data_IF_528634514378
#
_entry.id   IF_528634514378
#
_cell.length_a   1.000
_cell.length_b   1.000
_cell.length_c   1.000
_cell.angle_alpha   90.00
_cell.angle_beta   90.00
_cell.angle_gamma   90.00
#
_symmetry.space_group_name_H-M   'P 1'
#
loop_
_entity.id
_entity.type
_entity.pdbx_description
1 polymer ?
#
# COMPACT_ATOMS: atom_id res chain seq x y z
N UNK A 1 -13.55 1.44 -0.49
CA UNK A 1 -13.11 0.26 0.37
C UNK A 1 -12.59 1.15 1.07
N UNK A 2 -11.74 0.63 2.56
CA UNK A 2 -11.04 1.22 3.49
C UNK A 2 -9.74 0.76 3.47
N UNK A 3 -8.59 0.93 4.06
CA UNK A 3 -7.11 0.29 4.52
C UNK A 3 -7.36 0.14 5.99
N UNK A 4 -6.54 -1.25 6.24
CA UNK A 4 -6.03 -1.02 7.81
C UNK A 4 -5.19 -0.12 8.20
N UNK A 5 -4.99 0.04 9.12
CA UNK A 5 -4.08 0.92 9.87
C UNK A 5 -2.27 0.40 10.06
N UNK A 6 -1.22 0.85 9.48
CA UNK A 6 -0.26 0.75 10.64
C UNK A 6 0.76 0.86 11.50
N UNK A 7 0.59 0.04 12.51
CA UNK A 7 1.02 0.30 13.36
C UNK A 7 2.50 -0.11 14.05
N UNK A 8 3.03 0.58 14.04
CA UNK A 8 4.52 0.70 14.78
C UNK A 8 5.64 1.03 16.22
N UNK A 9 5.79 0.20 16.58
CA UNK A 9 6.21 0.10 18.22
C UNK A 9 7.96 -0.55 17.87
N UNK A 10 8.47 0.61 18.80
CA UNK A 10 10.18 0.94 18.84
C UNK A 10 10.66 0.03 20.09
N UNK A 11 9.89 0.10 20.99
CA UNK A 11 10.16 -0.36 22.14
C UNK A 11 9.33 -1.67 23.03
N UNK A 12 10.19 -2.84 23.31
CA UNK A 12 11.42 -3.28 23.78
C UNK A 12 12.05 -3.78 22.16
N UNK A 13 11.16 -3.94 21.18
CA UNK A 13 11.74 -4.19 19.93
C UNK A 13 11.33 -3.70 19.06
N UNK A 14 11.94 -2.93 17.67
CA UNK A 14 11.07 -2.20 16.48
C UNK A 14 10.68 -3.25 15.45
N UNK A 15 9.15 -2.89 15.90
CA UNK A 15 8.17 -3.99 14.48
C UNK A 15 7.29 -3.37 14.15
N UNK A 16 6.54 -3.29 13.08
CA UNK A 16 4.88 -3.02 12.26
C UNK A 16 4.53 -4.32 12.18
N UNK A 17 3.00 -3.84 12.56
CA UNK A 17 1.96 -4.79 12.24
C UNK A 17 0.75 -4.15 11.59
N UNK A 18 -0.23 -4.49 10.79
CA UNK A 18 -1.80 -4.36 10.30
C UNK A 18 -2.27 -4.53 11.62
N UNK A 19 -3.16 -3.34 11.64
CA UNK A 19 -4.21 -3.33 12.79
C UNK A 19 -5.81 -2.43 12.30
N UNK A 20 -6.76 -2.99 12.95
CA UNK A 20 -8.06 -3.03 12.17
C UNK A 20 -9.13 -3.60 11.62
N UNK A 21 -10.67 -3.14 11.12
CA UNK A 21 -11.23 -3.92 10.15
C UNK A 21 -11.13 -3.35 8.99
N UNK A 22 -11.42 -4.09 8.07
CA UNK A 22 -11.39 -3.72 6.13
C UNK A 22 -12.63 -4.09 5.51
N UNK A 23 -13.45 -3.42 5.16
CA UNK A 23 -14.38 -3.59 4.53
C UNK A 23 -14.37 -3.96 2.76
N UNK A 24 -14.35 -4.75 2.21
CA UNK A 24 -14.24 -4.40 0.37
C UNK A 24 -15.81 -5.36 0.16
N UNK A 25 -15.89 -4.29 -0.95
CA UNK A 25 -17.48 -4.69 -1.05
C UNK A 25 -17.27 -4.48 -2.70
N UNK A 26 -18.20 -5.58 -2.97
CA UNK A 26 -18.43 -5.87 -5.10
C UNK A 26 -19.69 -5.13 -4.96
N UNK A 27 -20.38 -4.12 -5.69
CA UNK A 27 -21.26 -3.67 -5.79
C UNK A 27 -22.55 -4.64 -7.04
N UNK A 28 -21.17 -5.04 -7.88
CA UNK A 28 -22.13 -5.72 -8.88
C UNK A 28 -22.46 -7.33 -8.68
N UNK A 29 -21.82 -8.24 -7.78
CA UNK A 29 -21.79 -9.02 -6.79
C UNK A 29 -22.92 -8.94 -6.02
N UNK A 30 -22.98 -7.72 -5.10
CA UNK A 30 -23.47 -7.87 -3.57
C UNK A 30 -22.91 -8.68 -2.82
N UNK A 31 -21.57 -8.86 -2.79
CA UNK A 31 -20.46 -10.15 -1.98
C UNK A 31 -19.81 -8.78 -1.15
N UNK A 32 -19.67 -8.94 -0.02
CA UNK A 32 -18.58 -8.16 1.19
C UNK A 32 -17.83 -8.91 1.77
N UNK A 33 -16.58 -8.86 2.20
CA UNK A 33 -15.52 -9.50 2.88
C UNK A 33 -15.40 -8.27 4.16
N UNK A 34 -15.89 -9.22 5.25
CA UNK A 34 -15.11 -8.13 6.36
C UNK A 34 -14.04 -8.71 6.98
N UNK A 35 -13.09 -8.10 7.19
CA UNK A 35 -11.18 -8.10 7.23
C UNK A 35 -11.02 -7.70 8.66
N UNK A 36 -10.71 -8.62 9.57
CA UNK A 36 -9.93 -7.65 10.75
C UNK A 36 -8.50 -8.21 10.68
N UNK A 37 -7.64 -7.48 11.03
CA UNK A 37 -6.02 -7.55 10.99
C UNK A 37 -5.76 -7.27 12.85
N UNK A 38 -5.44 -8.55 13.20
CA UNK A 38 -5.52 -8.55 14.78
C UNK A 38 -4.04 -8.66 15.20
N UNK A 39 -3.75 -7.65 16.80
CA UNK A 39 -2.49 -8.03 17.28
C UNK A 39 -2.40 -8.76 18.62
N UNK A 40 -2.98 -9.97 18.67
CA UNK A 40 -3.31 -10.22 20.50
C UNK A 40 -1.84 -9.96 20.77
N UNK A 41 -1.51 -9.39 21.76
CA UNK A 41 0.25 -9.23 22.81
C UNK A 41 -0.57 -8.51 23.73
N UNK A 42 -1.89 -8.64 24.26
CA UNK A 42 -1.82 -8.39 25.71
C UNK A 42 -1.79 -9.78 26.30
N UNK A 43 -0.84 -9.28 27.46
CA UNK A 43 -0.87 -10.76 28.34
C UNK A 43 -0.29 -11.90 28.19
N UNK A 44 1.28 -11.73 27.99
CA UNK A 44 2.30 -12.78 28.37
C UNK A 44 2.35 -14.20 27.44
N UNK A 45 1.42 -14.63 26.99
CA UNK A 45 1.21 -15.79 25.69
C UNK A 45 1.80 -14.97 24.15
N UNK A 46 2.17 -15.95 23.83
CA UNK A 46 2.62 -16.25 22.44
C UNK A 46 1.16 -16.10 21.52
N UNK A 47 0.64 -14.99 21.45
CA UNK A 47 -0.03 -14.15 20.31
C UNK A 47 0.06 -14.51 18.93
N UNK A 48 -0.94 -14.84 18.41
CA UNK A 48 -1.44 -14.43 16.81
C UNK A 48 -0.90 -13.31 16.85
N UNK A 49 0.58 -12.96 16.61
CA UNK A 49 0.55 -11.60 15.59
C UNK A 49 0.75 -11.96 14.43
N UNK A 50 0.71 -10.84 13.35
CA UNK A 50 -0.05 -10.31 12.11
C UNK A 50 -1.19 -11.56 11.99
N UNK A 51 -2.18 -11.54 12.69
CA UNK A 51 -3.59 -12.75 12.50
C UNK A 51 -4.06 -11.70 11.32
N UNK A 52 -4.90 -12.64 10.64
CA UNK A 52 -5.98 -12.34 9.68
C UNK A 52 -7.47 -13.07 10.21
N UNK A 53 -8.81 -12.66 10.28
CA UNK A 53 -9.68 -13.03 10.05
C UNK A 53 -10.69 -12.26 10.05
N UNK A 54 -11.57 -12.98 9.01
CA UNK A 54 -12.65 -12.58 8.47
C UNK A 54 -13.57 -13.48 8.17
N UNK A 55 -15.00 -13.10 7.24
CA UNK A 55 -16.18 -13.27 6.05
C UNK A 55 -16.22 -12.73 5.19
N UNK A 56 -16.75 -13.77 3.91
CA UNK A 56 -17.40 -13.46 3.10
C UNK A 56 -19.09 -13.47 3.43
N UNK A 57 -19.63 -12.74 2.86
CA UNK A 57 -21.07 -12.85 2.99
C UNK A 57 -22.30 -12.21 1.93
N UNK A 58 -23.08 -12.69 1.65
CA UNK A 58 -24.24 -12.11 0.51
C UNK A 58 -24.72 -10.51 1.47
N UNK A 59 -24.49 -9.75 0.83
CA UNK A 59 -25.15 -7.89 1.55
C UNK A 59 -26.71 -8.19 1.99
N UNK A 60 -27.52 -8.66 0.43
CA UNK A 60 -28.80 -9.09 0.80
C UNK A 60 -29.59 -9.45 1.70
N UNK A 61 -28.61 -10.99 1.71
CA UNK A 61 -29.68 -12.26 3.10
C UNK A 61 -28.59 -11.69 4.32
N UNK A 62 -27.05 -11.10 4.39
CA UNK A 62 -26.83 -11.05 5.27
C UNK A 62 -25.83 -12.59 5.65
N UNK A 63 -26.34 -13.35 4.52
CA UNK A 63 -25.84 -14.81 4.67
C UNK A 63 -23.83 -15.29 4.45
N UNK A 64 -23.19 -15.63 5.32
CA UNK A 64 -21.66 -16.10 5.46
C UNK A 64 -21.64 -17.00 4.20
N UNK A 65 -20.89 -17.57 3.54
CA UNK A 65 -20.35 -17.78 2.25
C UNK A 65 -19.09 -18.45 3.02
N UNK A 66 -18.07 -18.03 3.51
CA UNK A 66 -16.78 -18.03 3.51
C UNK A 66 -16.13 -17.61 5.21
N UNK A 67 -15.65 -18.18 5.78
CA UNK A 67 -14.85 -17.74 7.20
C UNK A 67 -13.60 -17.60 6.56
N UNK A 68 -13.13 -16.64 6.36
CA UNK A 68 -11.18 -16.41 6.45
C UNK A 68 -10.53 -16.09 7.89
N UNK A 69 -9.50 -17.02 7.70
CA UNK A 69 -8.10 -17.33 9.26
C UNK A 69 -6.42 -17.05 8.72
N UNK A 70 -6.07 -16.69 9.34
CA UNK A 70 -4.38 -17.03 9.51
C UNK A 70 -3.51 -16.03 9.20
N UNK A 71 -2.72 -15.52 8.89
CA UNK A 71 -1.95 -14.64 8.45
C UNK A 71 -1.37 -14.00 8.10
N UNK A 72 -1.00 -12.84 7.84
CA UNK A 72 -0.87 -12.07 6.19
C UNK A 72 0.34 -12.16 5.53
N UNK A 73 1.38 -12.39 6.71
CA UNK A 73 2.94 -12.70 6.26
C UNK A 73 3.03 -14.44 6.25
N UNK A 74 2.30 -15.02 6.79
CA UNK A 74 2.42 -16.64 6.13
C UNK A 74 1.41 -16.66 4.56
N UNK A 75 0.24 -17.69 5.80
CA UNK A 75 -0.63 -17.97 4.95
C UNK A 75 -2.21 -17.82 5.61
N UNK A 76 -2.86 -17.43 4.27
CA UNK A 76 -4.34 -17.92 4.74
C UNK A 76 -5.16 -18.37 4.20
N UNK A 77 -5.72 -19.20 5.02
CA UNK A 77 -7.42 -20.02 3.95
C UNK A 77 -8.40 -19.42 4.47
N UNK A 78 -9.29 -19.84 3.34
CA UNK A 78 -10.60 -19.74 3.55
C UNK A 78 -11.74 -21.33 3.27
N UNK A 79 -12.62 -21.06 4.37
CA UNK A 79 -13.36 -22.43 4.56
C UNK A 79 -14.77 -21.78 3.97
N UNK A 80 -15.39 -22.95 3.50
CA UNK A 80 -16.42 -23.31 2.75
C UNK A 80 -17.79 -23.40 3.86
N UNK A 81 -18.53 -22.77 4.19
CA UNK A 81 -19.55 -22.47 5.53
C UNK A 81 -20.20 -23.76 5.32
N UNK A 82 -20.77 -24.01 3.94
CA UNK A 82 -21.93 -25.27 3.23
C UNK A 82 -21.53 -26.48 3.71
N UNK A 83 -19.76 -26.26 3.55
CA UNK A 83 -19.35 -28.27 2.89
C UNK A 83 -18.24 -28.09 4.27
N UNK A 84 -17.73 -27.42 4.76
CA UNK A 84 -16.76 -27.52 5.45
C UNK A 84 -15.81 -27.42 4.96
N UNK A 85 -15.34 -27.49 3.69
CA UNK A 85 -13.69 -27.16 3.10
C UNK A 85 -12.73 -26.34 3.05
N UNK A 86 -11.54 -26.36 3.74
CA UNK A 86 -10.75 -25.68 3.62
C UNK A 86 -9.61 -25.27 2.05
N UNK A 87 -9.46 -23.98 2.13
CA UNK A 87 -8.67 -24.06 0.80
C UNK A 87 -7.15 -22.63 1.60
N UNK A 88 -5.89 -22.94 0.70
CA UNK A 88 -5.34 -22.32 0.60
C UNK A 88 -5.54 -20.81 -0.10
N UNK A 89 -5.82 -19.80 0.67
CA UNK A 89 -6.17 -18.69 -0.54
C UNK A 89 -4.90 -17.60 -0.62
N UNK A 90 -4.26 -17.74 0.07
CA UNK A 90 -2.77 -16.82 0.10
C UNK A 90 -1.31 -17.67 0.88
N UNK A 91 -0.66 -18.08 0.33
CA UNK A 91 0.69 -18.05 0.76
C UNK A 91 1.93 -17.45 0.44
N UNK A 92 2.39 -16.49 1.31
CA UNK A 92 3.37 -15.14 1.31
C UNK A 92 4.94 -15.84 1.08
N UNK A 93 5.26 -17.06 1.13
CA UNK A 93 6.68 -17.65 0.26
C UNK A 93 6.10 -18.31 -0.90
N UNK A 94 5.06 -18.29 -1.35
CA UNK A 94 4.92 -18.62 -2.66
C UNK A 94 5.22 -17.62 -3.81
N UNK A 95 4.50 -16.83 -3.09
CA UNK A 95 4.24 -15.20 -3.78
C UNK A 95 5.35 -14.34 -3.53
N UNK A 96 6.24 -14.70 -2.65
CA UNK A 96 7.64 -13.66 -2.72
C UNK A 96 8.66 -14.96 -3.38
N UNK A 97 8.72 -16.23 -3.54
CA UNK A 97 9.54 -16.52 -4.24
C UNK A 97 9.07 -16.42 -5.69
N UNK A 98 8.06 -16.12 -6.06
CA UNK A 98 7.44 -15.86 -7.94
C UNK A 98 7.74 -14.22 -7.87
N UNK A 99 8.04 -13.53 -6.92
CA UNK A 99 8.85 -11.82 -7.27
C UNK A 99 9.49 -11.66 -8.15
N UNK A 100 9.23 -11.38 -9.08
CA UNK A 100 10.51 -10.29 -10.27
C UNK A 100 10.36 -8.85 -10.06
N UNK A 101 11.69 -8.48 -10.31
CA UNK A 101 12.04 -7.60 -9.90
C UNK A 101 11.55 -6.50 -11.07
N UNK A 102 10.68 -5.72 -11.43
CA UNK A 102 10.42 -4.91 -12.44
C UNK A 102 11.25 -4.21 -13.29
N UNK A 103 11.44 -4.08 -14.16
CA UNK A 103 12.82 -3.47 -15.18
C UNK A 103 12.38 -2.42 -15.48
N UNK A 104 12.84 -0.74 -15.75
CA UNK A 104 12.62 0.20 -16.59
C UNK A 104 13.54 -0.58 -18.43
N UNK A 105 12.15 -0.34 -19.40
CA UNK A 105 12.30 -0.69 -20.90
C UNK A 105 13.81 0.03 -21.53
N UNK A 106 13.22 1.15 -20.92
CA UNK A 106 14.19 2.45 -21.71
C UNK A 106 14.32 3.25 -21.16
N UNK A 107 15.63 3.46 -20.12
CA UNK A 107 15.84 4.59 -19.23
C UNK A 107 16.35 5.68 -19.53
N UNK A 108 16.12 6.04 -20.44
CA UNK A 108 16.97 7.17 -21.39
C UNK A 108 15.59 8.19 -22.15
N UNK A 109 14.81 7.31 -22.79
CA UNK A 109 13.69 7.60 -23.54
C UNK A 109 12.43 7.72 -22.76
N UNK A 110 12.06 7.48 -21.54
CA UNK A 110 10.88 7.10 -21.18
C UNK A 110 10.29 7.10 -19.71
N UNK A 111 11.31 7.82 -19.04
CA UNK A 111 11.29 8.40 -17.38
C UNK A 111 10.97 9.85 -17.61
N UNK A 112 10.33 10.53 -16.67
CA UNK A 112 10.04 11.93 -16.58
C UNK A 112 10.87 12.06 -15.37
N UNK A 113 11.75 13.64 -15.20
CA UNK A 113 12.45 14.31 -14.65
C UNK A 113 11.77 13.60 -13.15
N UNK A 114 10.45 13.91 -13.13
CA UNK A 114 9.99 13.88 -11.67
C UNK A 114 9.16 12.74 -11.16
N UNK A 115 9.93 11.15 -12.12
CA UNK A 115 9.81 10.13 -11.32
C UNK A 115 10.27 9.96 -9.99
N UNK A 116 9.39 9.20 -9.07
CA UNK A 116 10.02 8.98 -7.58
C UNK A 116 11.58 8.02 -8.20
N UNK A 117 12.00 7.21 -8.08
CA UNK A 117 13.29 6.70 -8.54
C UNK A 117 14.53 7.47 -9.37
N UNK A 118 13.88 8.51 -10.54
CA UNK A 118 15.17 9.13 -10.70
C UNK A 118 14.98 10.47 -9.35
N UNK A 119 14.01 10.88 -8.78
CA UNK A 119 14.42 12.35 -7.92
C UNK A 119 14.83 11.51 -6.52
N UNK A 120 14.90 10.26 -6.35
CA UNK A 120 15.37 9.80 -5.08
C UNK A 120 16.23 8.96 -5.42
N UNK A 121 17.02 8.70 -6.23
CA UNK A 121 18.64 8.30 -7.10
C UNK A 121 19.49 7.67 -6.34
N UNK A 122 19.86 9.33 -5.78
CA UNK A 122 21.49 9.62 -5.37
C UNK A 122 21.36 8.88 -4.09
N UNK A 123 19.42 9.28 -3.21
CA UNK A 123 19.64 9.31 -1.61
C UNK A 123 19.64 7.86 -1.63
N UNK A 124 18.85 7.25 -2.60
CA UNK A 124 19.19 5.51 -2.52
C UNK A 124 19.85 4.51 -2.49
N UNK A 125 20.88 5.16 -3.63
CA UNK A 125 22.10 4.30 -3.95
C UNK A 125 23.37 5.23 -2.53
N UNK A 126 23.12 5.98 -1.63
CA UNK A 126 23.49 6.39 -0.47
C UNK A 126 23.24 5.83 0.45
N UNK A 127 22.19 5.08 0.61
CA UNK A 127 21.53 4.26 1.89
C UNK A 127 22.11 3.14 1.27
N UNK A 128 21.90 1.99 0.26
CA UNK A 128 22.10 1.02 -0.04
C UNK A 128 23.72 1.05 0.31
N UNK A 129 24.45 1.18 -0.37
CA UNK A 129 26.26 1.98 0.12
C UNK A 129 26.34 2.03 1.52
N UNK A 130 25.58 2.21 2.22
CA UNK A 130 25.16 2.49 3.82
C UNK A 130 26.23 4.03 4.24
N UNK A 131 25.99 4.75 3.15
CA UNK A 131 26.62 5.88 3.30
C UNK A 131 25.77 7.30 3.92
N UNK A 132 25.59 7.53 5.30
CA UNK A 132 24.39 8.42 5.49
C UNK A 132 24.39 9.96 5.89
N UNK A 133 25.98 10.20 5.44
CA UNK A 133 26.36 11.59 5.48
C UNK A 133 25.94 11.96 3.76
N UNK A 134 26.34 11.34 2.97
CA UNK A 134 26.25 11.59 1.48
C UNK A 134 24.11 11.55 1.55
N UNK A 135 23.63 10.80 2.22
CA UNK A 135 21.99 10.16 1.44
C UNK A 135 21.73 11.57 2.59
N UNK A 136 22.06 11.98 3.62
CA UNK A 136 21.20 13.07 4.26
C UNK A 136 22.29 14.10 3.35
N UNK A 137 23.09 14.62 2.66
CA UNK A 137 23.40 15.64 1.56
C UNK A 137 22.32 15.58 1.14
N UNK A 138 22.76 14.38 0.06
CA UNK A 138 21.27 14.59 -1.51
C UNK A 138 19.95 14.15 -1.11
N UNK A 139 19.63 13.81 0.44
CA UNK A 139 18.18 14.55 0.56
C UNK A 139 17.71 15.91 0.80
N UNK A 140 18.56 16.56 1.54
CA UNK A 140 19.00 17.95 1.54
C UNK A 140 18.29 18.82 0.37
N UNK A 141 19.55 17.95 -0.91
CA UNK A 141 19.05 19.04 -2.25
C UNK A 141 17.87 18.40 -3.01
N UNK A 142 17.67 18.09 -2.77
CA UNK A 142 15.95 17.27 -2.99
C UNK A 142 14.87 18.44 -2.60
N UNK A 143 15.12 18.36 -0.85
CA UNK A 143 14.06 18.95 -0.31
C UNK A 143 14.04 20.63 -0.51
N UNK A 144 15.65 21.20 -0.36
CA UNK A 144 15.73 22.54 -0.89
C UNK A 144 15.12 22.77 -2.33
N UNK A 145 15.29 22.51 -3.22
CA UNK A 145 14.67 22.25 -4.20
C UNK A 145 13.10 22.15 -4.46
N UNK A 146 12.79 21.72 -3.89
CA UNK A 146 11.32 21.64 -3.59
C UNK A 146 10.88 23.11 -3.04
N UNK A 147 11.33 23.50 -2.25
CA UNK A 147 11.61 24.87 -1.21
C UNK A 147 11.56 26.12 -2.29
N UNK A 148 12.39 26.01 -2.88
CA UNK A 148 12.86 27.11 -3.63
C UNK A 148 11.48 26.98 -4.69
N UNK A 149 11.46 25.97 -5.75
CA UNK A 149 9.91 26.00 -6.02
C UNK A 149 9.09 26.43 -5.72
N UNK A 150 8.58 25.65 -4.52
CA UNK A 150 6.93 26.48 -3.66
C UNK A 150 7.69 27.89 -3.45
N UNK A 151 8.20 28.80 -3.47
CA UNK A 151 8.77 29.74 -3.18
C UNK A 151 8.20 30.50 -4.50
N UNK A 152 8.60 29.80 -5.57
CA UNK A 152 8.88 30.45 -6.75
C UNK A 152 7.00 30.42 -7.95
N UNK A 153 6.26 29.65 -6.98
CA UNK A 153 4.72 29.39 -7.68
C UNK A 153 4.72 30.42 -6.65
N UNK A 154 4.04 31.17 -4.91
CA UNK A 154 4.17 31.55 -4.16
C UNK A 154 4.38 33.11 -4.55
N UNK A 155 5.40 33.28 -5.06
CA UNK A 155 5.92 34.63 -6.10
C UNK A 155 4.76 35.40 -7.27
N UNK A 156 4.75 33.66 -7.89
CA UNK A 156 3.47 34.16 -8.70
C UNK A 156 2.03 34.38 -8.66
N UNK A 157 1.74 33.66 -7.27
CA UNK A 157 0.70 33.36 -7.21
C UNK A 157 -0.01 32.85 -7.45
N UNK A 158 0.67 31.43 -8.02
CA UNK A 158 0.44 30.50 -8.88
C UNK A 158 0.02 29.02 -7.81
N UNK A 159 -0.84 28.03 -8.14
CA UNK A 159 -1.01 27.06 -7.14
C UNK A 159 -0.65 25.73 -7.42
N UNK A 160 -0.01 25.25 -6.77
CA UNK A 160 0.68 23.45 -7.43
C UNK A 160 -0.67 22.80 -7.87
N UNK A 161 -0.78 22.24 -8.91
CA UNK A 161 -1.92 21.24 -9.46
C UNK A 161 -1.66 20.12 -9.44
N UNK A 162 -2.06 18.70 -9.48
CA UNK A 162 -1.52 17.61 -9.68
C UNK A 162 -1.88 17.66 -10.94
N UNK A 163 -1.08 16.59 -11.74
CA UNK A 163 -0.91 16.14 -13.75
C UNK A 163 -1.95 15.39 -13.69
N UNK A 164 -2.25 14.46 -13.01
CA UNK A 164 -3.09 13.00 -13.15
C UNK A 164 -4.67 13.01 -12.69
N UNK A 165 -4.38 13.74 -11.42
CA UNK A 165 -6.27 14.00 -10.35
C UNK A 165 -6.42 15.10 -10.13
N UNK A 166 -7.53 15.03 -9.95
CA UNK A 166 -8.57 15.95 -9.47
C UNK A 166 -8.46 16.22 -7.75
N UNK A 167 -8.38 17.02 -7.57
CA UNK A 167 -8.36 17.13 -5.63
C UNK A 167 -9.02 17.78 -5.05
N UNK A 168 -10.39 17.36 -4.20
CA UNK A 168 -11.07 18.39 -4.00
C UNK A 168 -11.15 17.88 -2.65
N UNK A 169 -11.70 18.93 -1.49
CA UNK A 169 -11.49 18.72 -0.15
C UNK A 169 -12.80 19.27 0.69
N UNK A 170 -13.51 18.41 1.69
CA UNK A 170 -14.63 18.55 2.19
C UNK A 170 -14.67 18.44 3.53
N UNK A 171 -15.21 19.49 4.65
CA UNK A 171 -14.72 19.13 5.73
C UNK A 171 -15.84 17.98 7.01
N UNK A 172 -16.36 17.17 5.95
CA UNK A 172 -17.02 16.18 5.94
C UNK A 172 -16.56 15.15 5.59
N UNK A 173 -15.67 15.11 4.62
CA UNK A 173 -15.54 13.82 3.94
C UNK A 173 -14.08 13.41 3.59
N UNK A 174 -13.19 14.86 4.05
CA UNK A 174 -11.76 14.81 3.83
C UNK A 174 -11.00 15.17 2.22
N UNK A 175 -10.05 14.79 1.81
CA UNK A 175 -9.53 14.56 0.77
C UNK A 175 -10.59 13.58 -0.25
N UNK A 176 -11.04 14.16 -1.01
CA UNK A 176 -11.66 13.67 -2.42
C UNK A 176 -10.52 13.64 -3.82
N UNK A 177 -10.04 12.12 -4.49
CA UNK A 177 -9.35 12.13 -5.20
C UNK A 177 -9.81 11.43 -6.45
N UNK A 178 -9.70 11.80 -7.89
CA UNK A 178 -10.63 11.55 -8.85
C UNK A 178 -9.52 11.70 -10.11
N UNK A 179 -9.27 10.35 -11.34
CA UNK A 179 -8.34 10.33 -12.36
C UNK A 179 -9.01 11.60 -12.81
N UNK A 180 -7.89 11.97 -13.77
CA UNK A 180 -8.67 13.27 -14.84
C UNK A 180 -8.88 12.64 -15.75
N UNK A 181 -8.09 11.30 -16.25
CA UNK A 181 -7.87 10.43 -17.68
C UNK A 181 -8.35 9.03 -16.76
N UNK A 182 -9.49 8.49 -17.90
CA UNK A 182 -10.08 6.79 -17.43
C UNK A 182 -9.01 5.81 -17.60
N UNK A 183 -7.99 6.22 -18.51
CA UNK A 183 -7.23 5.72 -18.74
C UNK A 183 -5.73 6.11 -18.97
N UNK A 184 -4.72 5.28 -19.01
CA UNK A 184 -3.14 6.26 -18.82
C UNK A 184 -2.37 5.07 -20.23
N UNK A 185 -1.49 6.01 -20.41
CA UNK A 185 -0.60 4.80 -21.47
C UNK A 185 0.03 3.88 -20.66
N UNK A 186 0.18 2.40 -21.33
CA UNK A 186 1.08 1.51 -20.26
C UNK A 186 2.39 2.45 -20.08
N UNK A 187 2.89 1.86 -18.65
CA UNK A 187 4.39 2.33 -18.17
C UNK A 187 5.48 2.00 -18.97
N UNK A 188 6.54 2.46 -18.95
CA UNK A 188 8.05 1.72 -19.34
C UNK A 188 8.21 0.25 -17.92
N UNK A 189 7.55 0.29 -17.59
CA UNK A 189 8.13 -0.84 -16.29
C UNK A 189 7.68 -2.21 -17.41
N UNK A 190 8.52 -2.91 -17.49
CA UNK A 190 8.38 -4.49 -17.77
C UNK A 190 8.81 -5.49 -16.54
N UNK A 191 7.94 -5.95 -16.34
CA UNK A 191 7.91 -7.44 -15.03
C UNK A 191 8.06 -8.33 -16.29
N UNK A 192 9.57 -8.94 -15.73
CA UNK A 192 10.26 -10.09 -16.62
C UNK A 192 9.30 -11.32 -16.44
N UNK A 193 8.86 -11.69 -17.40
CA UNK A 193 8.17 -13.50 -17.16
C UNK A 193 8.90 -14.31 -16.64
#
# INVERSE_FOLDING_TARGET
MNSPKLVMRFFPVAWADWVGNVRIQCQETGLEAELRYRNNSFLGRRGNKRSIKGKIFECSSSKTLYEIDGHWDRTVTMKDTKNGTVTVIYNAKEVVSGLKASIVKDPMQEIWPSESGLVWSEVSQAILNKNWEKAKEAKNAVEEKQRELLRERESREETWVPKHFTVSHSNKGGWDCSPIQNRVPPAPIVVPL
#
